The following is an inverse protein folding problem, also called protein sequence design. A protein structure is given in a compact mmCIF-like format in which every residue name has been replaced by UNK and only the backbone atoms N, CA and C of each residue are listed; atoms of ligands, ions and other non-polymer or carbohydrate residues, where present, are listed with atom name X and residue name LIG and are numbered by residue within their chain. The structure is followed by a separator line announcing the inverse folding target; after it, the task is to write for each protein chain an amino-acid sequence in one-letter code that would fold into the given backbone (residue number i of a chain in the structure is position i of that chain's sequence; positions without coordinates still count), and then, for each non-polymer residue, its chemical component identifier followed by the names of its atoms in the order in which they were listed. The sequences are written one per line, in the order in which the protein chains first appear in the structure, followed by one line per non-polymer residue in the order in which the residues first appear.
data_IF_770054591135
#
_entry.id   IF_770054591135
#
_cell.length_a   1.000
_cell.length_b   1.000
_cell.length_c   1.000
_cell.angle_alpha   90.00
_cell.angle_beta   90.00
_cell.angle_gamma   90.00
#
_symmetry.space_group_name_H-M   'P 1'
#
loop_
_entity.id
_entity.type
_entity.pdbx_description
1 polymer ?
#
# COMPACT_ATOMS: atom_id res chain seq x y z
N UNK A 1 -10.69 4.79 32.32
CA UNK A 1 -9.37 4.43 31.21
C UNK A 1 -10.50 4.50 30.18
N UNK A 2 -10.55 5.20 29.16
CA UNK A 2 -11.11 5.28 27.70
C UNK A 2 -10.86 4.32 26.52
N UNK A 3 -11.18 3.10 26.10
CA UNK A 3 -10.41 2.17 25.53
C UNK A 3 -10.26 2.53 24.39
N UNK A 4 -9.07 2.30 24.19
CA UNK A 4 -8.32 2.22 22.56
C UNK A 4 -9.12 1.78 21.63
N UNK A 5 -9.56 2.87 20.82
CA UNK A 5 -10.56 1.99 19.78
C UNK A 5 -9.57 2.57 18.20
N UNK A 6 -9.81 1.91 16.90
CA UNK A 6 -9.53 2.52 16.23
C UNK A 6 -10.13 4.05 15.63
N UNK A 7 -11.45 4.41 16.05
CA UNK A 7 -11.84 5.39 15.53
C UNK A 7 -11.29 6.40 16.36
N UNK A 8 -11.13 6.58 17.97
CA UNK A 8 -10.29 6.93 18.85
C UNK A 8 -9.00 7.41 18.50
N UNK A 9 -8.35 6.62 17.86
CA UNK A 9 -6.70 7.25 17.33
C UNK A 9 -6.71 7.36 16.25
N UNK A 10 -7.76 7.42 15.12
CA UNK A 10 -7.77 8.37 14.23
C UNK A 10 -8.35 9.58 14.61
N UNK A 11 -9.27 9.71 15.16
CA UNK A 11 -9.57 11.39 15.88
C UNK A 11 -8.68 12.03 16.61
N UNK A 12 -7.83 11.39 17.33
CA UNK A 12 -6.62 11.77 18.25
C UNK A 12 -5.21 12.67 17.08
N UNK A 13 -5.45 11.57 16.07
CA UNK A 13 -4.16 12.38 14.67
C UNK A 13 -4.34 13.31 14.12
N UNK A 14 -5.92 13.25 14.05
CA UNK A 14 -6.33 14.02 13.51
C UNK A 14 -6.57 15.50 14.09
N UNK A 15 -6.61 15.49 15.63
CA UNK A 15 -6.40 16.73 16.31
C UNK A 15 -5.00 16.79 16.86
N UNK A 16 -3.96 15.90 16.69
CA UNK A 16 -2.65 16.31 16.66
C UNK A 16 -2.23 16.87 15.52
N UNK A 17 -2.78 17.15 14.58
CA UNK A 17 -2.52 17.76 13.39
C UNK A 17 -1.52 16.47 12.57
N UNK A 18 -1.14 15.55 12.82
CA UNK A 18 0.11 14.49 12.11
C UNK A 18 -0.92 13.88 10.81
N UNK A 19 -2.54 14.07 10.85
CA UNK A 19 -2.96 13.32 9.56
C UNK A 19 -4.02 14.80 9.20
N UNK A 20 -4.33 14.95 7.74
CA UNK A 20 -5.54 15.40 7.53
C UNK A 20 -6.75 14.49 7.07
N UNK A 21 -7.81 15.12 7.27
CA UNK A 21 -9.60 14.33 7.02
C UNK A 21 -9.15 14.02 5.73
N UNK A 22 -9.48 12.79 5.73
CA UNK A 22 -9.80 11.97 4.20
C UNK A 22 -11.07 11.01 4.40
N UNK A 23 -12.13 11.67 3.78
CA UNK A 23 -13.43 10.65 3.51
C UNK A 23 -13.24 9.04 3.37
N UNK A 24 -12.22 8.98 2.57
CA UNK A 24 -12.35 7.86 2.22
C UNK A 24 -11.13 6.85 3.83
N UNK A 25 -10.27 7.41 4.29
CA UNK A 25 -9.97 6.88 5.67
C UNK A 25 -10.57 6.77 6.31
N UNK A 26 -11.86 7.58 6.80
CA UNK A 26 -12.57 7.80 7.31
C UNK A 26 -13.78 6.76 7.52
N UNK A 27 -14.05 6.28 6.13
CA UNK A 27 -14.90 5.28 5.65
C UNK A 27 -14.13 3.58 6.37
N UNK A 28 -12.88 3.75 6.27
CA UNK A 28 -11.94 2.89 6.25
C UNK A 28 -12.09 2.47 7.38
N UNK A 29 -11.74 3.79 8.52
CA UNK A 29 -11.69 3.44 10.31
C UNK A 29 -13.13 2.82 10.36
N UNK A 30 -14.05 3.60 9.78
CA UNK A 30 -15.30 3.18 10.65
C UNK A 30 -15.52 1.60 10.35
N UNK A 31 -15.33 0.92 9.21
CA UNK A 31 -15.51 -0.79 9.15
C UNK A 31 -14.37 -1.11 9.97
N UNK A 32 -13.03 -0.95 9.59
CA UNK A 32 -12.31 -1.11 10.84
C UNK A 32 -12.84 -1.56 12.18
N UNK A 33 -13.62 0.04 12.92
CA UNK A 33 -14.34 -0.16 14.08
C UNK A 33 -15.01 -1.06 14.53
N UNK A 34 -15.98 -1.62 13.17
CA UNK A 34 -16.98 -2.33 13.13
C UNK A 34 -16.34 -3.67 13.61
N UNK A 35 -15.59 -3.78 13.33
CA UNK A 35 -14.68 -5.54 13.08
C UNK A 35 -13.74 -5.46 14.63
N UNK A 36 -13.42 -4.40 14.79
CA UNK A 36 -12.73 -4.20 16.29
C UNK A 36 -13.92 -4.65 17.35
N UNK A 37 -15.33 -3.46 17.20
CA UNK A 37 -16.24 -3.89 18.09
C UNK A 37 -17.30 -5.10 18.07
N UNK A 38 -17.18 -6.40 16.93
CA UNK A 38 -17.61 -7.58 16.81
C UNK A 38 -16.33 -8.55 17.35
N UNK A 39 -15.06 -8.49 17.17
CA UNK A 39 -14.09 -9.11 17.83
C UNK A 39 -14.41 -9.53 19.06
N UNK A 40 -13.96 -8.35 19.93
CA UNK A 40 -14.41 -7.55 21.12
C UNK A 40 -15.22 -8.78 22.06
N UNK A 41 -16.66 -8.43 21.35
CA UNK A 41 -17.69 -8.97 21.47
C UNK A 41 -18.20 -10.55 21.10
N UNK A 42 -16.85 -10.90 20.69
CA UNK A 42 -17.45 -12.18 20.66
C UNK A 42 -16.92 -12.82 21.43
N UNK A 43 -17.47 -13.73 22.24
CA UNK A 43 -16.62 -14.77 23.51
C UNK A 43 -15.84 -15.74 23.01
N UNK A 44 -14.84 -15.14 23.44
CA UNK A 44 -13.60 -16.51 23.46
C UNK A 44 -14.00 -18.03 23.94
N UNK A 45 -14.17 -18.95 22.33
CA UNK A 45 -14.32 -20.18 23.10
C UNK A 45 -13.68 -20.62 24.78
N UNK A 46 -14.45 -21.14 25.35
CA UNK A 46 -13.60 -21.83 26.77
C UNK A 46 -12.39 -22.55 26.44
N UNK A 47 -11.44 -21.92 27.47
CA UNK A 47 -9.73 -23.17 27.14
C UNK A 47 -10.15 -24.38 27.35
N UNK A 48 -9.91 -24.95 26.14
CA UNK A 48 -10.22 -26.63 26.18
C UNK A 48 -9.16 -27.18 27.50
N UNK A 49 -9.95 -26.89 28.84
CA UNK A 49 -9.17 -28.11 29.26
C UNK A 49 -8.92 -29.52 28.88
N UNK A 50 -7.77 -30.02 28.48
CA UNK A 50 -7.37 -31.11 28.66
C UNK A 50 -7.65 -31.66 29.99
N UNK A 51 -8.32 -32.21 30.43
CA UNK A 51 -9.04 -33.05 31.21
C UNK A 51 -9.45 -33.92 31.20
N UNK A 52 -9.68 -35.37 31.65
CA UNK A 52 -10.69 -36.52 31.80
C UNK A 52 -12.02 -35.99 31.41
N UNK A 53 -12.52 -35.25 32.00
CA UNK A 53 -13.96 -34.55 31.76
C UNK A 53 -14.57 -34.01 30.38
N UNK A 54 -13.47 -34.30 28.95
CA UNK A 54 -14.08 -33.92 27.79
C UNK A 54 -14.53 -35.19 27.20
N UNK A 55 -14.09 -36.97 27.81
CA UNK A 55 -14.65 -38.19 27.25
C UNK A 55 -15.67 -37.82 28.01
N UNK A 56 -16.58 -37.73 29.04
CA UNK A 56 -17.98 -37.75 29.52
C UNK A 56 -18.61 -37.14 28.94
N UNK A 57 -18.88 -35.87 28.20
CA UNK A 57 -19.01 -35.01 27.28
C UNK A 57 -19.32 -35.72 25.98
N UNK A 58 -18.86 -36.32 25.76
CA UNK A 58 -18.93 -37.01 24.25
C UNK A 58 -19.99 -38.13 24.38
N UNK A 59 -20.49 -38.28 25.51
CA UNK A 59 -21.30 -39.72 25.29
C UNK A 59 -22.99 -39.24 25.65
N UNK A 60 -23.32 -37.66 25.61
CA UNK A 60 -25.07 -37.46 25.69
C UNK A 60 -24.86 -35.91 24.81
N UNK A 61 -25.12 -36.67 23.65
CA UNK A 61 -25.43 -35.67 22.41
C UNK A 61 -26.05 -34.43 22.42
N UNK A 62 -25.47 -33.96 22.91
CA UNK A 62 -26.24 -32.30 22.11
C UNK A 62 -24.79 -31.54 21.80
N UNK A 63 -24.51 -31.35 20.67
CA UNK A 63 -24.08 -30.85 19.33
C UNK A 63 -24.68 -29.11 19.55
N UNK A 64 -24.87 -28.79 20.58
CA UNK A 64 -24.79 -27.04 20.14
C UNK A 64 -23.46 -26.36 19.13
N UNK A 65 -24.15 -26.77 17.57
CA UNK A 65 -23.20 -26.41 16.72
C UNK A 65 -23.65 -25.03 17.03
N UNK A 66 -23.30 -23.96 17.74
CA UNK A 66 -22.81 -22.53 17.38
C UNK A 66 -21.76 -22.32 17.06
N UNK A 67 -22.99 -22.16 15.67
CA UNK A 67 -21.93 -22.31 14.77
C UNK A 67 -21.97 -20.25 14.45
N UNK A 68 -20.55 -19.92 14.98
CA UNK A 68 -19.90 -18.87 15.47
C UNK A 68 -19.21 -18.28 13.85
N UNK A 69 -20.47 -17.64 13.29
CA UNK A 69 -20.00 -16.69 12.03
C UNK A 69 -18.82 -16.16 12.45
N UNK A 70 -18.17 -16.49 11.73
CA UNK A 70 -16.84 -15.78 11.73
C UNK A 70 -16.55 -14.01 11.16
N UNK A 71 -16.13 -12.94 11.97
CA UNK A 71 -16.04 -11.99 12.01
C UNK A 71 -15.75 -11.45 10.49
N UNK A 72 -16.89 -10.45 9.85
CA UNK A 72 -16.44 -10.66 8.25
C UNK A 72 -15.46 -9.33 8.41
N UNK A 73 -14.06 -9.71 8.04
CA UNK A 73 -13.35 -8.74 7.54
C UNK A 73 -13.12 -7.97 6.72
N UNK A 74 -11.95 -7.68 6.04
CA UNK A 74 -11.65 -6.28 5.39
C UNK A 74 -10.70 -6.52 4.47
N UNK A 75 -10.69 -6.04 3.26
CA UNK A 75 -9.49 -6.35 2.42
C UNK A 75 -9.21 -4.81 1.70
N UNK A 76 -7.75 -4.00 1.53
CA UNK A 76 -8.27 -3.10 1.68
C UNK A 76 -6.85 -2.65 0.88
N UNK A 77 -7.67 -2.00 -0.62
CA UNK A 77 -6.43 -1.41 -1.53
C UNK A 77 -6.26 -0.51 -2.04
N UNK A 78 -5.36 -0.32 -2.80
CA UNK A 78 -4.69 0.88 -3.05
C UNK A 78 -3.46 1.25 -3.34
N UNK A 79 -2.63 2.44 -4.20
CA UNK A 79 -1.48 2.52 -4.52
C UNK A 79 -0.71 2.21 -3.55
N UNK A 80 1.03 2.79 -4.19
CA UNK A 80 1.63 2.70 -2.67
C UNK A 80 1.70 4.42 -2.15
N UNK A 81 1.60 3.82 -0.68
CA UNK A 81 1.71 5.58 -0.42
C UNK A 81 -0.38 6.01 0.64
N UNK A 82 -0.95 5.29 0.48
CA UNK A 82 -2.45 5.76 0.56
C UNK A 82 -2.54 5.12 1.75
N UNK A 83 -1.56 5.48 2.93
CA UNK A 83 -1.94 5.17 4.53
C UNK A 83 -2.60 3.61 5.00
N UNK A 84 -2.31 2.99 4.05
CA UNK A 84 -3.23 1.63 4.13
C UNK A 84 -1.98 0.80 5.18
N UNK A 85 -0.78 1.25 5.57
CA UNK A 85 0.37 1.03 6.41
C UNK A 85 -0.63 1.58 8.09
N UNK A 86 -0.60 2.77 8.53
CA UNK A 86 -1.13 3.48 8.89
C UNK A 86 -2.48 2.89 9.61
N UNK A 87 -3.87 2.52 8.39
CA UNK A 87 -5.00 2.03 8.84
C UNK A 87 -5.00 0.84 9.46
N UNK A 88 -3.92 0.00 9.23
CA UNK A 88 -3.68 -1.80 9.94
C UNK A 88 -3.20 -1.13 11.15
N UNK A 89 -2.20 -0.32 11.66
CA UNK A 89 -1.77 0.12 12.97
C UNK A 89 -3.07 0.44 13.42
N UNK A 90 -3.79 1.58 13.33
CA UNK A 90 -4.85 1.83 14.15
C UNK A 90 -5.71 0.57 14.42
N UNK A 91 -5.65 0.09 13.38
CA UNK A 91 -6.74 -1.78 13.70
C UNK A 91 -6.09 -2.29 14.59
N UNK A 92 -4.95 -2.93 14.45
CA UNK A 92 -3.88 -3.89 15.08
C UNK A 92 -3.48 -3.38 16.37
N UNK A 93 -2.76 -2.21 16.68
CA UNK A 93 -2.61 -1.67 18.01
C UNK A 93 -3.88 -1.72 18.74
N UNK A 94 -5.52 -1.51 18.63
CA UNK A 94 -6.72 -1.24 19.16
C UNK A 94 -7.11 -2.40 19.89
N UNK A 95 -6.48 -3.85 19.20
CA UNK A 95 -6.79 -4.89 19.29
C UNK A 95 -6.31 -5.39 20.81
N UNK A 96 -7.33 -5.49 22.03
CA UNK A 96 -6.52 -6.21 23.06
C UNK A 96 -6.45 -7.44 23.21
N UNK A 97 -5.14 -7.86 23.42
CA UNK A 97 -4.76 -9.13 23.90
C UNK A 97 -3.59 -10.18 23.04
N UNK A 98 -3.38 -11.25 23.11
CA UNK A 98 -2.32 -11.88 21.94
C UNK A 98 -3.01 -12.59 20.71
N UNK A 99 -4.43 -12.88 21.19
CA UNK A 99 -4.89 -13.48 19.97
C UNK A 99 -4.99 -13.07 18.74
N UNK A 100 -3.69 -12.13 18.26
CA UNK A 100 -3.88 -11.44 17.40
C UNK A 100 -2.26 -11.48 16.51
N UNK A 101 -2.38 -11.69 14.96
CA UNK A 101 -1.30 -12.08 14.48
C UNK A 101 -1.14 -10.66 13.20
N UNK A 102 0.13 -10.41 12.94
CA UNK A 102 0.28 -9.30 11.77
C UNK A 102 1.36 -9.62 11.43
N UNK A 103 1.42 -9.81 9.84
CA UNK A 103 2.69 -10.71 8.91
C UNK A 103 2.34 -9.94 7.64
N UNK A 104 3.96 -9.78 7.26
CA UNK A 104 3.60 -9.76 5.93
C UNK A 104 3.36 -11.09 5.11
N UNK A 105 2.38 -10.55 4.28
CA UNK A 105 2.07 -11.87 3.93
C UNK A 105 3.08 -12.56 2.86
N UNK A 106 4.24 -12.15 2.47
CA UNK A 106 5.80 -13.32 2.01
C UNK A 106 5.95 -13.56 3.24
N UNK A 107 6.41 -13.78 4.71
CA UNK A 107 6.37 -14.00 5.74
C UNK A 107 5.56 -15.36 6.42
N UNK A 108 4.42 -14.81 5.74
CA UNK A 108 3.22 -15.71 5.91
C UNK A 108 3.38 -17.23 5.47
N UNK A 109 3.87 -16.86 3.83
CA UNK A 109 3.93 -18.06 3.38
C UNK A 109 4.58 -18.91 3.26
N UNK A 110 6.20 -17.91 3.70
CA UNK A 110 7.22 -18.81 4.03
C UNK A 110 7.31 -19.61 5.35
N UNK A 111 6.29 -19.49 6.61
CA UNK A 111 5.61 -20.10 7.66
C UNK A 111 4.85 -21.05 6.95
N UNK A 112 4.45 -21.51 5.67
CA UNK A 112 3.13 -22.29 5.22
C UNK A 112 3.80 -23.63 4.94
N UNK A 113 5.31 -22.49 3.56
CA UNK A 113 6.18 -24.26 3.65
C UNK A 113 6.76 -24.68 4.12
N UNK A 114 7.19 -24.35 5.27
CA UNK A 114 8.31 -25.02 6.36
C UNK A 114 7.21 -25.96 7.23
N UNK A 115 6.28 -25.49 7.63
CA UNK A 115 5.33 -25.82 8.18
C UNK A 115 4.86 -27.65 7.07
N UNK A 116 4.78 -27.17 5.81
CA UNK A 116 4.20 -28.31 5.09
C UNK A 116 5.17 -29.36 4.87
N UNK A 117 6.95 -28.82 4.64
CA UNK A 117 7.87 -29.92 4.88
C UNK A 117 7.91 -30.56 5.99
N UNK A 118 7.53 -29.73 6.97
CA UNK A 118 7.38 -30.99 8.17
C UNK A 118 6.32 -31.83 8.38
N UNK A 119 5.30 -31.31 7.69
CA UNK A 119 4.18 -32.21 7.40
C UNK A 119 3.72 -33.32 6.24
N UNK A 120 5.12 -33.43 5.76
CA UNK A 120 5.23 -34.82 4.66
C UNK A 120 4.93 -36.13 4.85
N UNK A 121 3.67 -36.30 3.99
CA UNK A 121 3.14 -37.74 4.47
C UNK A 121 2.10 -38.06 5.62
N UNK A 122 1.76 -36.81 6.02
CA UNK A 122 0.25 -36.24 6.52
C UNK A 122 -0.73 -35.89 5.89
N UNK A 123 -2.27 -36.16 5.94
CA UNK A 123 -2.93 -36.08 5.64
C UNK A 123 -3.21 -35.25 5.70
N UNK A 124 -4.34 -34.46 4.94
CA UNK A 124 -4.52 -32.87 5.12
C UNK A 124 -3.91 -31.87 5.50
N UNK A 125 -2.29 -31.95 4.84
CA UNK A 125 -1.75 -31.03 5.97
C UNK A 125 -1.90 -29.32 5.40
N UNK A 126 -2.83 -28.88 5.21
CA UNK A 126 -3.06 -27.64 5.47
C UNK A 126 -4.25 -27.39 6.44
N UNK A 127 -5.35 -28.82 6.38
CA UNK A 127 -6.15 -28.20 7.55
C UNK A 127 -5.23 -28.55 8.94
N UNK A 128 -3.66 -29.24 9.07
CA UNK A 128 -3.04 -28.85 10.11
C UNK A 128 -2.65 -27.38 10.54
N UNK A 129 -2.15 -27.20 9.35
CA UNK A 129 -1.51 -25.52 9.47
C UNK A 129 -2.83 -24.64 9.95
N UNK A 130 -3.78 -24.90 9.71
CA UNK A 130 -4.83 -23.35 10.10
C UNK A 130 -5.51 -24.21 11.51
N UNK A 131 -5.13 -25.38 11.94
CA UNK A 131 -5.37 -25.55 12.90
C UNK A 131 -4.15 -25.03 13.98
N UNK A 132 -3.23 -24.76 13.61
CA UNK A 132 -1.95 -24.40 14.65
C UNK A 132 -2.64 -22.85 14.49
N UNK A 133 -2.55 -22.26 13.23
CA UNK A 133 -3.05 -20.65 13.04
C UNK A 133 -4.00 -20.28 14.17
N UNK A 134 -5.22 -21.34 13.85
CA UNK A 134 -6.23 -20.71 15.06
C UNK A 134 -5.77 -21.06 16.74
N UNK A 135 -4.89 -21.98 16.66
CA UNK A 135 -4.81 -22.01 18.34
C UNK A 135 -4.23 -20.53 18.55
N UNK A 136 -3.42 -19.78 18.07
CA UNK A 136 -2.46 -19.12 18.03
C UNK A 136 -3.66 -17.71 18.14
N UNK A 137 -4.27 -17.66 17.00
CA UNK A 137 -4.70 -16.32 16.39
C UNK A 137 -6.54 -16.63 16.40
N UNK A 138 -6.83 -15.22 16.74
CA UNK A 138 -8.42 -15.28 15.95
C UNK A 138 -8.51 -14.61 14.96
N UNK A 139 -7.83 -13.47 14.66
CA UNK A 139 -7.48 -12.37 13.75
C UNK A 139 -5.69 -12.22 12.98
N UNK A 140 -5.77 -12.42 11.26
CA UNK A 140 -4.94 -12.30 10.75
C UNK A 140 -4.93 -11.09 10.11
N UNK A 141 -4.01 -10.62 10.19
CA UNK A 141 -3.68 -9.13 9.61
C UNK A 141 -2.42 -9.32 8.69
N UNK A 142 -2.46 -9.25 7.28
CA UNK A 142 -1.58 -9.25 6.37
C UNK A 142 -1.45 -7.65 5.40
N UNK A 143 -0.12 -7.49 5.77
CA UNK A 143 0.35 -6.30 4.88
C UNK A 143 1.39 -6.99 3.33
N UNK A 144 0.53 -5.82 2.52
CA UNK A 144 1.74 -6.45 0.99
C UNK A 144 0.96 -7.68 0.75
N UNK A 145 -0.40 -8.00 0.75
CA UNK A 145 -0.84 -9.17 0.27
C UNK A 145 -0.83 -9.35 -1.69
N UNK A 146 -0.07 -10.14 -1.97
CA UNK A 146 0.31 -10.05 -3.45
C UNK A 146 0.98 -11.12 -3.20
N UNK A 147 0.31 -12.10 -4.92
CA UNK A 147 0.53 -13.61 -5.28
C UNK A 147 1.47 -13.54 -6.28
N UNK A 148 2.27 -13.68 -6.81
CA UNK A 148 3.32 -13.79 -8.06
C UNK A 148 3.56 -15.32 -8.31
N UNK A 149 4.10 -16.47 -7.01
CA UNK A 149 4.62 -17.56 -7.25
C UNK A 149 3.53 -18.66 -7.66
N UNK A 150 3.84 -19.41 -8.23
CA UNK A 150 2.69 -20.51 -9.01
C UNK A 150 2.39 -21.51 -7.75
N UNK A 151 3.67 -21.63 -6.54
CA UNK A 151 3.54 -22.65 -5.81
C UNK A 151 2.61 -22.06 -4.31
N UNK A 152 2.40 -21.04 -4.54
CA UNK A 152 1.91 -20.07 -2.86
C UNK A 152 0.56 -20.01 -3.72
N UNK A 153 0.04 -19.71 -4.95
CA UNK A 153 -0.96 -19.62 -5.90
C UNK A 153 -2.03 -20.98 -5.54
N UNK A 154 -1.18 -22.45 -5.93
CA UNK A 154 -1.63 -23.43 -5.60
C UNK A 154 -2.31 -23.35 -4.22
N UNK A 155 -1.61 -23.42 -3.39
CA UNK A 155 -2.17 -23.59 -1.96
C UNK A 155 -2.57 -22.44 -1.39
N UNK A 156 -3.16 -21.75 -1.84
CA UNK A 156 -3.92 -20.29 -1.06
C UNK A 156 -5.39 -20.91 -0.96
N UNK A 157 -6.32 -21.37 -2.15
CA UNK A 157 -7.24 -21.67 -2.01
C UNK A 157 -7.92 -22.15 -1.31
N UNK A 158 -7.24 -23.82 -0.95
CA UNK A 158 -7.32 -25.03 -0.19
C UNK A 158 -7.29 -24.20 1.64
N UNK A 159 -5.56 -23.21 2.04
CA UNK A 159 -5.68 -22.94 2.73
C UNK A 159 -6.21 -21.47 3.59
N UNK A 160 -6.99 -20.58 2.47
CA UNK A 160 -7.71 -19.70 2.76
C UNK A 160 -9.15 -20.41 3.18
N UNK A 161 -9.57 -21.26 2.55
CA UNK A 161 -10.91 -21.87 2.83
C UNK A 161 -10.62 -22.78 4.56
N UNK A 162 -9.62 -23.13 4.55
CA UNK A 162 -9.34 -23.68 5.90
C UNK A 162 -9.33 -23.07 6.91
N UNK A 163 -8.39 -21.35 6.57
CA UNK A 163 -8.41 -20.68 7.77
C UNK A 163 -9.75 -19.80 7.69
N UNK A 164 -10.83 -19.45 7.12
CA UNK A 164 -12.12 -19.15 7.30
C UNK A 164 -13.14 -19.89 8.08
N UNK A 165 -12.92 -21.68 7.37
CA UNK A 165 -13.96 -22.39 8.25
C UNK A 165 -13.73 -21.95 9.74
N UNK A 166 -12.64 -22.14 10.16
CA UNK A 166 -12.06 -21.96 11.83
C UNK A 166 -12.85 -20.44 12.33
N UNK A 167 -13.02 -19.75 11.56
CA UNK A 167 -13.61 -18.77 12.05
C UNK A 167 -12.79 -17.46 12.56
N UNK A 168 -11.72 -17.89 12.00
CA UNK A 168 -10.21 -16.75 11.51
C UNK A 168 -10.36 -15.42 10.86
N UNK A 169 -10.62 -14.41 11.25
CA UNK A 169 -10.90 -13.17 10.28
C UNK A 169 -9.85 -12.41 9.95
N UNK A 170 -10.05 -12.51 8.79
CA UNK A 170 -8.99 -11.45 7.81
C UNK A 170 -8.88 -10.12 7.71
N UNK A 171 -7.67 -8.97 7.49
CA UNK A 171 -8.02 -7.93 7.50
C UNK A 171 -6.59 -7.98 6.75
N UNK A 172 -6.39 -7.41 5.63
CA UNK A 172 -5.34 -7.20 4.80
C UNK A 172 -5.44 -5.95 3.95
N UNK A 173 -4.16 -5.39 3.76
CA UNK A 173 -3.98 -4.15 2.52
C UNK A 173 -2.71 -5.14 1.39
N UNK A 174 -3.36 -4.25 0.42
CA UNK A 174 -2.59 -4.57 -1.04
C UNK A 174 -2.45 -3.89 -1.91
N UNK A 175 -1.92 -3.28 -2.90
CA UNK A 175 -1.55 -3.12 -4.10
C UNK A 175 -2.75 -3.09 -5.39
N UNK A 176 -3.37 -4.00 -5.44
CA UNK A 176 -4.33 -4.33 -6.35
C UNK A 176 -5.60 -5.10 -5.61
N UNK A 177 -7.10 -4.81 -6.08
CA UNK A 177 -7.92 -5.61 -6.12
C UNK A 177 -7.87 -7.68 -5.99
N UNK A 178 -8.55 -8.04 -5.06
CA UNK A 178 -8.95 -9.16 -5.36
C UNK A 178 -8.68 -9.92 -6.57
N UNK A 179 -9.92 -9.71 -7.57
CA UNK A 179 -10.09 -9.89 -9.00
C UNK A 179 -8.11 -9.87 -9.80
N UNK A 180 -7.70 -9.53 -9.59
CA UNK A 180 -6.16 -9.00 -9.76
C UNK A 180 -4.84 -9.84 -9.72
N UNK A 181 -5.69 -10.27 -8.58
CA UNK A 181 -4.61 -11.16 -7.84
C UNK A 181 -3.89 -12.47 -8.73
N UNK A 182 -2.75 -12.54 -8.68
CA UNK A 182 -2.37 -13.95 -9.43
C UNK A 182 -2.42 -13.34 -11.34
N UNK A 183 -2.72 -12.19 -11.66
CA UNK A 183 -3.64 -12.00 -13.12
C UNK A 183 -2.51 -12.50 -13.72
N UNK A 184 -2.40 -13.26 -14.82
CA UNK A 184 -1.94 -13.89 -16.02
C UNK A 184 -0.65 -14.99 -15.29
N UNK A 185 -0.80 -15.49 -14.19
CA UNK A 185 -0.61 -16.49 -13.51
C UNK A 185 -0.44 -18.03 -13.87
N UNK A 186 0.31 -18.53 -13.99
CA UNK A 186 -0.24 -20.39 -14.79
C UNK A 186 -1.15 -20.93 -13.60
N UNK A 187 -1.64 -21.29 -14.18
CA UNK A 187 -2.95 -22.34 -13.76
C UNK A 187 -3.68 -21.53 -12.85
N UNK A 188 -4.15 -20.63 -13.63
CA UNK A 188 -5.01 -18.70 -12.82
C UNK A 188 -6.19 -19.86 -12.38
N UNK A 189 -7.10 -20.18 -13.19
CA UNK A 189 -8.07 -20.96 -12.84
C UNK A 189 -8.21 -22.04 -11.40
N UNK A 190 -7.15 -22.26 -10.66
CA UNK A 190 -6.73 -23.61 -9.70
C UNK A 190 -6.74 -22.31 -8.53
N UNK A 191 -6.66 -20.87 -8.65
CA UNK A 191 -6.44 -19.95 -7.89
C UNK A 191 -7.83 -19.32 -7.21
N UNK A 192 -8.20 -18.94 -8.22
CA UNK A 192 -9.81 -18.18 -8.26
C UNK A 192 -10.68 -18.41 -6.80
N UNK A 193 -10.48 -20.10 -6.31
CA UNK A 193 -10.95 -20.70 -5.04
C UNK A 193 -10.71 -19.57 -3.98
N UNK A 194 -9.43 -19.10 -4.00
CA UNK A 194 -8.89 -17.85 -3.02
C UNK A 194 -9.35 -16.60 -3.36
N UNK A 195 -9.44 -16.06 -4.06
CA UNK A 195 -10.48 -15.33 -4.40
C UNK A 195 -11.80 -14.79 -4.06
N UNK A 196 -12.67 -16.38 -4.56
CA UNK A 196 -13.89 -15.95 -3.63
C UNK A 196 -14.21 -16.39 -2.40
N UNK A 197 -12.83 -17.06 -2.06
CA UNK A 197 -12.87 -16.90 -0.62
C UNK A 197 -12.72 -15.73 0.23
N UNK A 198 -11.97 -14.47 -0.23
CA UNK A 198 -11.35 -13.29 0.50
C UNK A 198 -13.12 -12.38 -0.03
N UNK A 199 -13.39 -12.59 -1.16
CA UNK A 199 -14.39 -11.91 -1.17
C UNK A 199 -16.02 -12.42 -0.99
N UNK A 200 -15.86 -13.62 -0.01
CA UNK A 200 -16.61 -14.22 0.91
C UNK A 200 -16.70 -14.01 2.19
N UNK A 201 -15.71 -13.46 2.43
CA UNK A 201 -15.59 -13.42 4.27
C UNK A 201 -14.83 -11.89 4.44
N UNK A 202 -14.01 -11.37 3.44
CA UNK A 202 -14.23 -9.43 3.50
C UNK A 202 -14.84 -8.41 2.82
N UNK A 203 -14.94 -7.53 3.50
CA UNK A 203 -15.45 -6.79 2.41
C UNK A 203 -14.37 -5.85 1.69
N UNK A 204 -14.10 -5.67 0.45
CA UNK A 204 -13.18 -4.77 -0.45
C UNK A 204 -13.18 -3.72 -0.65
N UNK A 205 -12.15 -2.76 -0.05
CA UNK A 205 -12.52 -1.69 -0.54
C UNK A 205 -11.30 -0.58 -1.26
N UNK A 206 -11.47 -0.03 -2.06
CA UNK A 206 -10.11 0.95 -2.47
C UNK A 206 -10.52 1.97 -1.49
N UNK A 207 -8.74 2.12 -1.15
CA UNK A 207 -8.28 2.94 -0.53
C UNK A 207 -7.72 4.29 -0.53
N UNK A 208 -8.02 4.49 -2.29
CA UNK A 208 -7.35 5.65 -3.04
C UNK A 208 -8.35 6.59 -3.15
N UNK A 209 -7.99 7.87 -2.03
CA UNK A 209 -9.02 9.03 -2.22
C UNK A 209 -8.96 9.68 -3.59
N UNK A 210 -10.43 10.13 -3.61
CA UNK A 210 -11.23 10.17 -4.74
C UNK A 210 -9.88 11.32 -5.68
N UNK A 211 -10.01 10.60 -6.90
CA UNK A 211 -9.26 11.22 -8.55
C UNK A 211 -9.38 13.26 -7.91
N UNK A 212 -10.93 13.54 -7.75
CA UNK A 212 -11.17 14.55 -7.94
C UNK A 212 -10.23 15.82 -7.25
N UNK A 213 -10.09 15.12 -5.74
CA UNK A 213 -8.81 16.01 -5.48
C UNK A 213 -8.07 16.48 -5.37
N UNK A 214 -7.24 15.39 -6.23
CA UNK A 214 -5.81 15.47 -6.24
C UNK A 214 -5.92 16.43 -7.78
N UNK A 215 -6.55 16.03 -8.48
CA UNK A 215 -6.78 16.78 -9.53
C UNK A 215 -7.16 18.74 -9.45
N UNK A 216 -8.22 19.05 -8.60
CA UNK A 216 -8.42 20.28 -7.90
C UNK A 216 -7.31 20.58 -7.30
N UNK A 217 -6.59 19.79 -6.74
CA UNK A 217 -5.59 20.59 -6.04
C UNK A 217 -4.42 20.87 -6.98
N UNK A 218 -4.05 19.82 -8.12
CA UNK A 218 -2.92 20.20 -9.16
C UNK A 218 -3.44 21.32 -10.35
N UNK A 219 -4.61 21.43 -10.55
CA UNK A 219 -4.76 22.28 -11.43
C UNK A 219 -5.24 23.38 -10.81
N UNK A 220 -5.08 24.05 -9.21
CA UNK A 220 -5.18 25.10 -8.94
C UNK A 220 -3.73 25.45 -8.30
N UNK A 221 -2.45 24.46 -8.70
CA UNK A 221 -1.29 24.96 -7.82
C UNK A 221 -0.47 25.04 -9.35
N UNK A 222 0.61 25.89 -8.84
CA UNK A 222 2.02 26.20 -9.77
C UNK A 222 2.69 24.68 -9.81
N UNK A 223 2.99 24.16 -10.36
CA UNK A 223 3.82 23.05 -10.91
C UNK A 223 5.24 22.99 -11.42
N UNK A 224 5.54 23.83 -11.31
CA UNK A 224 6.67 24.55 -11.57
C UNK A 224 7.50 25.39 -10.61
N UNK A 225 8.44 25.43 -9.48
CA UNK A 225 8.05 26.52 -8.63
C UNK A 225 9.71 27.13 -8.52
N UNK A 226 9.94 27.97 -8.31
CA UNK A 226 11.14 28.76 -8.65
C UNK A 226 11.06 29.81 -8.18
N UNK A 227 12.31 30.75 -7.89
CA UNK A 227 13.61 30.10 -7.22
C UNK A 227 13.33 29.26 -6.11
N UNK A 228 15.36 28.82 -5.76
CA UNK A 228 14.95 27.95 -4.27
C UNK A 228 15.04 28.35 -3.42
N UNK A 229 14.15 28.92 -2.81
CA UNK A 229 14.25 29.74 -1.67
C UNK A 229 13.10 29.34 -0.42
N UNK A 230 13.26 30.40 0.73
CA UNK A 230 12.06 29.48 1.70
C UNK A 230 10.94 29.39 1.29
N UNK A 231 10.37 30.79 0.28
CA UNK A 231 8.99 30.65 -0.28
C UNK A 231 8.71 29.47 -0.99
N UNK A 232 9.45 28.70 -1.55
CA UNK A 232 9.18 28.11 -2.48
C UNK A 232 9.36 26.59 -2.17
N UNK A 233 10.22 26.64 -0.85
CA UNK A 233 10.14 25.44 -0.16
C UNK A 233 8.58 25.29 1.01
N UNK A 234 7.96 26.57 1.51
CA UNK A 234 6.78 26.06 1.97
C UNK A 234 5.94 26.21 1.09
N UNK A 235 5.83 26.91 0.08
CA UNK A 235 4.57 26.13 -0.96
C UNK A 235 4.76 24.62 -1.30
N UNK A 236 6.35 24.01 -1.48
CA UNK A 236 6.55 22.45 -1.97
C UNK A 236 5.80 21.72 -0.59
N UNK A 237 5.89 21.97 0.96
CA UNK A 237 5.43 21.36 1.61
C UNK A 237 3.84 21.48 1.88
N UNK A 238 3.64 22.38 1.59
CA UNK A 238 1.96 23.03 1.33
C UNK A 238 1.31 21.70 0.36
N UNK A 239 1.90 21.76 -0.60
CA UNK A 239 1.68 21.14 -1.55
C UNK A 239 1.74 19.55 -1.60
N UNK A 240 2.57 18.93 -0.72
CA UNK A 240 2.97 17.73 -0.09
C UNK A 240 1.74 17.80 0.45
N UNK A 241 1.36 18.13 1.64
CA UNK A 241 0.53 18.21 2.79
C UNK A 241 -1.01 18.00 1.72
N UNK A 242 -1.47 19.00 1.04
CA UNK A 242 -2.39 18.60 0.00
C UNK A 242 -2.36 17.44 -0.55
N UNK A 243 -1.77 17.05 -1.33
CA UNK A 243 -1.29 15.84 -2.24
C UNK A 243 -1.31 14.37 -1.36
N UNK A 244 -1.04 14.50 -0.29
CA UNK A 244 -0.85 13.11 0.07
C UNK A 244 -1.26 13.08 1.71
N UNK A 245 -1.88 13.96 1.83
CA UNK A 245 -2.99 14.16 3.45
C UNK A 245 -2.24 14.00 4.75
N UNK A 246 -0.81 13.70 4.41
CA UNK A 246 -0.19 14.00 5.82
C UNK A 246 1.02 14.35 5.23
N UNK A 247 1.91 15.62 6.59
CA UNK A 247 3.22 15.62 6.54
C UNK A 247 4.55 14.83 6.28
N UNK A 248 5.06 15.40 6.01
CA UNK A 248 6.41 14.25 5.56
C UNK A 248 7.23 13.94 6.67
N UNK A 249 6.53 13.39 7.78
CA UNK A 249 7.48 12.66 8.83
C UNK A 249 8.34 11.48 8.84
N UNK A 250 8.64 11.10 7.60
CA UNK A 250 9.27 9.93 7.55
C UNK A 250 9.77 10.07 6.25
N UNK A 251 11.07 9.83 6.13
CA UNK A 251 11.45 9.61 4.98
C UNK A 251 12.12 7.93 4.46
N UNK A 252 10.95 7.20 3.81
CA UNK A 252 11.40 5.85 3.55
C UNK A 252 12.15 5.42 2.42
N UNK A 253 13.22 4.64 3.06
CA UNK A 253 13.58 4.00 1.66
C UNK A 253 13.06 2.86 0.89
N UNK A 254 13.06 2.98 -0.65
CA UNK A 254 12.02 2.18 -1.40
C UNK A 254 13.58 1.27 -2.08
N UNK A 255 13.19 0.39 -2.27
CA UNK A 255 13.96 -0.63 -2.86
C UNK A 255 13.19 -0.71 -4.19
N UNK A 256 14.03 -0.11 -5.29
CA UNK A 256 13.72 -0.09 -7.05
C UNK A 256 14.77 -0.64 -7.77
N UNK A 257 14.36 -1.91 -8.01
CA UNK A 257 14.98 -2.78 -9.23
C UNK A 257 16.61 -2.96 -8.34
N UNK A 258 16.13 -3.88 -7.18
CA UNK A 258 17.12 -4.46 -6.19
C UNK A 258 17.97 -3.12 -5.69
N UNK A 259 17.94 -2.03 -5.56
CA UNK A 259 18.66 -0.86 -4.95
C UNK A 259 18.16 -0.33 -4.08
N UNK A 260 18.52 0.36 -2.78
CA UNK A 260 17.89 1.27 -1.97
C UNK A 260 17.73 2.68 -2.88
N UNK A 261 16.56 3.19 -2.79
CA UNK A 261 16.06 4.54 -3.11
C UNK A 261 16.13 5.50 -1.63
N UNK A 262 16.65 6.61 -1.65
CA UNK A 262 16.18 7.56 -0.65
C UNK A 262 15.22 8.10 -1.23
N UNK A 263 13.97 8.78 -0.55
CA UNK A 263 13.20 9.44 -0.46
C UNK A 263 13.00 10.49 0.19
N UNK A 264 11.94 11.55 0.26
CA UNK A 264 12.03 12.88 1.15
C UNK A 264 10.58 12.34 1.85
N UNK A 265 9.56 11.61 1.35
CA UNK A 265 8.67 10.69 1.77
C UNK A 265 7.96 9.89 0.51
N UNK A 266 7.11 9.06 1.30
CA UNK A 266 5.92 8.31 0.48
C UNK A 266 4.66 8.59 1.16
N UNK A 267 3.66 9.41 0.42
CA UNK A 267 2.33 9.50 1.03
C UNK A 267 1.28 9.42 0.13
N UNK A 268 -0.17 8.25 -0.10
CA UNK A 268 -1.46 8.59 -0.82
C UNK A 268 -0.57 8.56 -2.51
N UNK A 269 -0.03 7.62 -2.89
CA UNK A 269 0.52 7.22 -4.01
C UNK A 269 1.34 8.61 -4.58
N UNK A 270 1.92 9.37 -3.79
CA UNK A 270 2.93 10.67 -4.00
C UNK A 270 4.32 10.23 -3.16
N UNK A 271 5.04 10.38 -4.27
CA UNK A 271 6.66 10.52 -3.94
C UNK A 271 7.49 11.59 -3.92
N UNK A 272 8.04 11.99 -2.67
CA UNK A 272 8.83 13.25 -2.73
C UNK A 272 10.54 12.55 -2.62
N UNK A 273 11.19 13.20 -3.50
CA UNK A 273 12.49 12.83 -3.86
C UNK A 273 12.90 14.40 -4.36
N UNK A 274 14.83 14.05 -4.51
CA UNK A 274 15.42 15.09 -5.12
C UNK A 274 15.90 14.82 -5.84
N UNK A 275 16.09 15.57 -6.97
CA UNK A 275 16.96 15.73 -8.16
C UNK A 275 18.40 14.99 -8.01
N UNK A 276 19.03 14.88 -6.99
CA UNK A 276 20.30 14.12 -6.67
C UNK A 276 20.31 13.00 -7.16
N UNK A 277 19.07 12.62 -5.61
CA UNK A 277 18.63 10.76 -5.67
C UNK A 277 18.55 10.12 -7.06
N UNK A 278 17.68 11.10 -7.94
CA UNK A 278 17.01 10.62 -9.47
C UNK A 278 18.06 10.65 -10.41
N UNK A 279 19.03 11.86 -10.49
CA UNK A 279 19.58 12.09 -11.62
C UNK A 279 20.73 12.54 -11.42
N UNK A 280 21.41 12.71 -10.56
CA UNK A 280 22.84 12.56 -10.06
C UNK A 280 23.69 11.40 -9.87
N UNK A 281 22.67 10.39 -9.21
CA UNK A 281 23.38 9.14 -8.31
C UNK A 281 22.94 8.46 -9.78
N UNK A 282 23.76 7.23 -9.84
CA UNK A 282 23.67 6.22 -10.82
C UNK A 282 22.51 5.88 -11.31
N UNK A 283 21.21 6.00 -11.44
CA UNK A 283 19.85 5.99 -11.90
C UNK A 283 19.52 5.28 -13.47
N UNK A 284 18.71 4.68 -14.22
CA UNK A 284 18.90 4.05 -15.22
C UNK A 284 17.27 4.54 -15.88
N UNK A 285 16.89 4.17 -17.15
CA UNK A 285 15.32 4.38 -17.39
C UNK A 285 14.69 3.08 -16.71
N UNK A 286 15.57 2.14 -16.62
CA UNK A 286 14.56 0.99 -15.46
C UNK A 286 14.00 1.33 -14.31
N UNK A 287 15.05 1.99 -13.79
CA UNK A 287 14.34 2.74 -12.17
C UNK A 287 13.21 4.11 -12.64
N UNK A 288 13.12 4.50 -13.71
CA UNK A 288 12.33 5.27 -13.69
C UNK A 288 11.07 5.19 -14.32
N UNK A 289 11.09 4.01 -14.97
CA UNK A 289 10.06 3.35 -15.33
C UNK A 289 8.96 2.27 -14.04
N UNK A 290 9.70 1.74 -13.25
CA UNK A 290 9.73 1.30 -11.88
C UNK A 290 8.89 2.21 -11.04
N UNK A 291 9.21 3.84 -10.91
CA UNK A 291 8.67 4.96 -10.06
C UNK A 291 7.12 5.35 -10.83
N UNK A 292 7.40 5.03 -12.05
CA UNK A 292 6.25 5.76 -12.75
C UNK A 292 5.24 4.69 -12.79
N UNK A 293 5.62 3.31 -12.64
CA UNK A 293 4.45 2.21 -12.09
C UNK A 293 3.18 2.83 -10.43
N UNK A 294 4.45 3.01 -10.10
CA UNK A 294 4.35 2.90 -8.43
C UNK A 294 3.48 4.55 -8.22
N UNK A 295 3.67 4.95 -8.86
CA UNK A 295 3.20 6.42 -8.43
C UNK A 295 2.46 7.50 -9.41
N UNK A 296 1.27 7.92 -8.24
CA UNK A 296 0.58 8.61 -9.31
C UNK A 296 1.02 10.21 -9.45
N UNK A 297 2.00 10.44 -8.43
CA UNK A 297 2.27 11.99 -8.52
C UNK A 297 3.68 11.87 -7.78
N UNK A 298 4.82 12.95 -8.72
CA UNK A 298 5.97 12.76 -8.06
C UNK A 298 6.38 14.12 -7.73
N UNK A 299 6.72 14.79 -6.27
CA UNK A 299 7.31 15.77 -6.63
C UNK A 299 8.95 15.73 -5.98
N UNK A 300 9.49 16.76 -7.08
CA UNK A 300 10.76 16.56 -7.51
C UNK A 300 11.69 17.74 -6.91
N UNK A 301 12.60 17.82 -6.10
CA UNK A 301 12.61 18.62 -5.09
C UNK A 301 14.24 19.16 -5.90
N UNK A 302 14.82 20.68 -5.20
CA UNK A 302 15.51 20.97 -6.08
C UNK A 302 16.25 20.85 -7.43
N UNK A 303 15.80 20.71 -8.37
CA UNK A 303 16.24 20.49 -9.85
C UNK A 303 17.42 21.51 -10.18
N UNK A 304 18.43 21.89 -10.26
CA UNK A 304 19.78 22.96 -10.57
C UNK A 304 19.51 23.25 -11.89
N UNK A 305 19.81 24.72 -12.46
CA UNK A 305 20.56 24.47 -13.75
C UNK A 305 21.35 23.29 -14.48
N UNK A 306 20.88 23.04 -15.18
CA UNK A 306 21.73 22.03 -15.93
C UNK A 306 22.89 22.21 -17.41
N UNK A 307 23.93 22.35 -16.87
CA UNK A 307 25.25 23.37 -17.47
C UNK A 307 25.78 22.53 -18.16
N UNK A 308 27.03 22.74 -19.18
CA UNK A 308 27.43 21.87 -20.00
C UNK A 308 28.31 20.61 -19.13
N UNK A 309 28.67 21.26 -17.55
CA UNK A 309 28.98 20.01 -16.93
C UNK A 309 28.48 19.13 -16.66
N UNK A 310 26.93 19.50 -16.96
CA UNK A 310 25.95 18.34 -16.13
C UNK A 310 25.03 17.48 -17.42
N UNK A 311 25.67 16.92 -18.57
CA UNK A 311 25.11 16.70 -19.32
C UNK A 311 24.71 15.24 -19.68
N UNK A 312 25.12 14.36 -18.36
CA UNK A 312 24.80 13.37 -17.98
C UNK A 312 23.38 13.20 -16.88
N UNK A 313 23.44 14.32 -16.12
CA UNK A 313 22.38 14.41 -15.38
C UNK A 313 21.06 15.09 -15.99
N UNK A 314 21.49 16.01 -17.00
CA UNK A 314 20.37 16.02 -18.43
C UNK A 314 19.69 15.20 -18.88
N UNK A 315 20.52 14.04 -19.35
CA UNK A 315 19.80 13.18 -20.34
C UNK A 315 18.85 12.03 -19.37
N UNK A 316 19.57 11.99 -17.96
CA UNK A 316 18.78 11.31 -17.00
C UNK A 316 17.27 11.85 -16.61
N UNK A 317 17.56 13.15 -16.77
CA UNK A 317 16.34 14.38 -16.32
C UNK A 317 15.07 13.67 -17.62
N UNK A 318 15.87 13.86 -19.00
CA UNK A 318 15.13 13.58 -20.32
C UNK A 318 14.22 12.37 -19.98
N UNK A 319 15.29 11.46 -19.92
CA UNK A 319 14.63 9.95 -19.31
C UNK A 319 13.61 9.99 -18.63
N UNK A 320 13.66 10.19 -17.30
CA UNK A 320 12.79 10.51 -16.50
C UNK A 320 11.26 11.13 -17.09
N UNK A 321 11.18 12.40 -17.32
CA UNK A 321 10.48 13.25 -17.73
C UNK A 321 9.91 12.37 -18.97
N UNK A 322 10.19 11.52 -19.81
CA UNK A 322 9.85 10.78 -21.00
C UNK A 322 9.10 9.72 -20.21
N UNK A 323 9.60 9.09 -19.10
CA UNK A 323 9.06 8.18 -18.64
C UNK A 323 7.60 8.38 -17.93
N UNK A 324 7.50 9.22 -17.17
CA UNK A 324 6.64 9.66 -16.73
C UNK A 324 5.49 10.24 -17.17
N UNK A 325 5.71 11.10 -18.32
CA UNK A 325 5.64 11.42 -19.43
C UNK A 325 3.74 10.37 -20.07
N UNK A 326 4.92 9.42 -20.32
CA UNK A 326 4.11 8.33 -20.82
C UNK A 326 3.10 7.34 -19.95
N UNK A 327 3.12 7.72 -18.97
CA UNK A 327 2.51 6.86 -17.76
C UNK A 327 1.44 7.63 -16.45
N UNK A 328 1.70 9.13 -17.27
CA UNK A 328 0.30 10.32 -16.90
C UNK A 328 0.98 10.39 -15.71
N UNK A 329 2.28 10.09 -15.16
CA UNK A 329 2.41 10.55 -13.90
C UNK A 329 2.42 11.97 -13.39
N UNK A 330 1.87 12.51 -12.90
CA UNK A 330 1.75 14.03 -12.26
C UNK A 330 3.01 14.34 -11.85
N UNK A 331 3.78 15.60 -12.13
CA UNK A 331 5.16 16.00 -11.51
C UNK A 331 4.87 17.45 -11.36
N UNK A 332 5.14 17.70 -9.76
CA UNK A 332 5.24 18.95 -9.51
C UNK A 332 7.29 19.09 -9.12
N UNK A 333 7.42 20.11 -9.48
CA UNK A 333 9.00 20.61 -9.51
C UNK A 333 8.99 21.89 -8.61
N UNK A 334 10.38 21.86 -8.03
CA UNK A 334 11.13 22.78 -7.21
C UNK A 334 12.21 22.98 -8.17
N UNK A 335 12.82 24.53 -9.05
CA UNK A 335 13.63 24.19 -9.55
C UNK A 335 14.61 25.71 -9.20
N UNK A 336 15.80 25.73 -9.84
CA UNK A 336 17.15 27.43 -9.21
C UNK A 336 16.27 28.14 -10.40
N UNK A 337 15.61 27.77 -11.15
CA UNK A 337 15.37 28.65 -12.37
C UNK A 337 14.25 28.42 -13.39
N UNK A 338 13.13 29.26 -13.87
CA UNK A 338 12.30 28.86 -14.63
C UNK A 338 12.13 28.25 -15.57
N UNK A 339 11.44 26.99 -15.82
CA UNK A 339 11.45 26.24 -17.05
C UNK A 339 12.14 26.02 -17.87
N UNK A 340 12.08 27.36 -18.64
CA UNK A 340 12.54 27.79 -20.05
C UNK A 340 14.11 27.69 -20.00
N UNK A 341 14.56 28.08 -18.48
CA UNK A 341 16.30 28.38 -18.29
C UNK A 341 16.85 27.62 -17.83
N UNK A 342 16.31 25.96 -17.54
CA UNK A 342 17.10 25.31 -16.27
C UNK A 342 17.80 23.94 -17.56
N UNK A 343 17.77 24.35 -18.92
CA UNK A 343 19.09 23.44 -19.35
C UNK A 343 20.13 24.85 -20.54
N UNK A 344 20.81 24.66 -19.82
CA UNK A 344 22.08 25.30 -20.84
C UNK A 344 22.76 24.85 -21.07
N UNK A 345 23.01 23.40 -21.48
CA UNK A 345 24.08 22.52 -21.86
C UNK A 345 23.93 23.20 -23.42
N UNK A 346 24.79 22.07 -24.60
CA UNK A 346 25.17 21.93 -25.40
C UNK A 346 24.64 20.83 -26.43
N UNK A 347 25.22 19.52 -25.86
CA UNK A 347 24.75 18.44 -26.72
C UNK A 347 23.49 17.81 -26.66
N UNK A 348 22.29 18.74 -26.14
CA UNK A 348 20.97 17.92 -25.41
C UNK A 348 19.79 19.34 -25.96
N UNK A 349 20.18 20.17 -26.85
CA UNK A 349 19.69 21.12 -27.18
C UNK A 349 18.31 20.90 -27.75
N UNK A 350 18.35 19.95 -28.50
CA UNK A 350 17.07 19.26 -29.68
C UNK A 350 16.19 18.46 -28.71
N UNK A 351 16.98 17.76 -28.26
CA UNK A 351 16.29 16.36 -27.44
C UNK A 351 15.39 17.37 -25.53
N UNK A 352 15.73 18.19 -25.65
CA UNK A 352 15.76 19.18 -24.06
C UNK A 352 14.63 20.11 -24.51
N UNK A 353 14.53 20.37 -25.82
CA UNK A 353 13.16 21.17 -26.42
C UNK A 353 12.31 20.13 -26.46
N UNK A 354 12.02 19.04 -26.82
CA UNK A 354 10.75 17.89 -26.82
C UNK A 354 10.59 17.94 -25.09
N UNK A 355 11.62 17.96 -24.64
CA UNK A 355 11.09 17.62 -23.14
C UNK A 355 10.60 19.02 -22.35
N UNK A 356 10.94 20.28 -22.63
CA UNK A 356 10.62 21.04 -22.31
C UNK A 356 9.17 21.48 -22.81
N UNK A 357 8.58 21.06 -24.25
CA UNK A 357 7.18 20.71 -24.16
C UNK A 357 6.13 20.09 -24.11
N UNK A 358 6.48 18.95 -23.47
CA UNK A 358 6.63 17.50 -22.80
C UNK A 358 6.28 18.19 -20.96
N UNK A 359 6.98 18.71 -20.53
CA UNK A 359 6.67 19.82 -19.13
C UNK A 359 5.48 20.42 -18.91
N UNK A 360 5.44 21.36 -20.14
CA UNK A 360 4.66 22.66 -20.28
C UNK A 360 3.15 21.77 -20.79
N UNK A 361 3.22 20.60 -20.99
CA UNK A 361 1.85 19.70 -21.26
C UNK A 361 1.34 19.18 -19.97
N UNK A 362 2.44 19.25 -19.32
CA UNK A 362 2.41 18.22 -18.23
C UNK A 362 1.77 19.13 -16.90
N UNK A 363 1.65 20.19 -17.17
CA UNK A 363 1.51 21.31 -16.29
C UNK A 363 -0.66 21.90 -16.88
N UNK A 364 -0.84 21.08 -18.13
CA UNK A 364 -2.03 21.35 -18.71
C UNK A 364 -3.47 20.74 -18.13
N UNK A 365 -4.57 21.48 -17.62
CA UNK A 365 -5.36 20.59 -17.34
C UNK A 365 -6.14 19.54 -17.60
N UNK A 366 -5.80 19.72 -19.30
CA UNK A 366 -5.89 17.81 -19.99
C UNK A 366 -5.35 16.39 -19.64
N UNK A 367 -3.60 16.97 -19.47
CA UNK A 367 -2.98 16.02 -18.86
C UNK A 367 -3.19 15.95 -17.32
N UNK A 368 -3.40 16.45 -16.39
CA UNK A 368 -3.85 16.56 -15.09
C UNK A 368 -5.30 15.56 -14.83
N UNK A 369 -6.05 15.12 -16.11
CA UNK A 369 -7.44 14.63 -15.96
C UNK A 369 -7.23 13.80 -16.38
N UNK A 370 -6.11 12.64 -17.05
CA UNK A 370 -5.60 11.62 -17.50
C UNK A 370 -4.94 10.91 -16.71
N UNK A 371 -5.76 9.63 -16.75
CA UNK A 371 -6.00 8.53 -16.02
C UNK A 371 -3.61 7.91 -15.81
N UNK A 372 -3.18 7.76 -14.22
CA UNK A 372 -2.27 7.35 -14.19
C UNK A 372 -2.11 5.60 -14.47
N UNK A 373 -1.50 5.60 -15.68
CA UNK A 373 -1.29 3.94 -16.19
C UNK A 373 -0.25 3.01 -15.01
N UNK A 374 -0.78 2.64 -14.01
CA UNK A 374 -0.22 1.45 -12.57
C UNK A 374 -0.11 0.63 -14.33
N UNK A 375 0.98 0.01 -14.05
CA UNK A 375 1.08 -1.20 -15.32
C UNK A 375 1.65 -2.66 -14.31
#
# INVERSE_FOLDING_TARGET
MQSVTPTSQYLKALNEGSHQHDDVQKEAVSRLEIIYQELINSTPPAPRTSGLMARVGKLWGKREDTKHMPVRGLYMWGGVGRGKTWLMDLFYQSLPGERKQRLHFHRFMLRVHDELTELQGQSDPLEIIADRFKAETDVLCFDEFFVSDITDAMLLGGLMKALFARGITLVATSNIPPDELYRNGLQRARFLPAIDAIKQHCDVMNVDAGVDYRLRTLTQAHLWLSPLNDETRTQMDKLWLALAGAKRENSPTLEINHRPLATMGVENQTLAVSFTTLCVDARSQHDYIALSRLFHTVMLFDVPVMTRLMESEARRFIALVDEFYERHVKLVVSAEVPLYEIYQGEQLKFEFQRCLSRLQEMQSEEYLKREHLAG
#
